data_IF_047338229778
#
_entry.id   IF_047338229778
#
_cell.length_a   1.000
_cell.length_b   1.000
_cell.length_c   1.000
_cell.angle_alpha   90.00
_cell.angle_beta   90.00
_cell.angle_gamma   90.00
#
_symmetry.space_group_name_H-M   'P 1'
#
loop_
_entity.id
_entity.type
_entity.pdbx_description
1 polymer ?
#
# COMPACT_ATOMS: atom_id res chain seq x y z
N UNK A 1 17.70 -17.58 17.41
CA UNK A 1 17.39 -15.87 17.84
C UNK A 1 16.28 -15.50 18.68
N UNK A 2 16.81 -14.75 19.38
CA UNK A 2 15.48 -13.83 19.94
C UNK A 2 14.49 -13.64 19.74
N UNK A 3 13.10 -13.90 19.68
CA UNK A 3 12.15 -12.96 18.90
C UNK A 3 12.61 -11.42 19.14
N UNK A 4 13.07 -10.95 19.78
CA UNK A 4 13.04 -9.85 19.98
C UNK A 4 13.85 -8.92 18.82
N UNK A 5 15.29 -9.79 18.56
CA UNK A 5 16.11 -9.74 17.38
C UNK A 5 15.24 -9.87 15.84
N UNK A 6 14.33 -11.00 15.90
CA UNK A 6 13.59 -10.78 14.72
C UNK A 6 12.53 -9.77 14.64
N UNK A 7 11.88 -9.45 15.63
CA UNK A 7 11.36 -8.14 15.80
C UNK A 7 11.60 -7.01 15.23
N UNK A 8 12.63 -5.99 16.13
CA UNK A 8 13.75 -5.37 15.60
C UNK A 8 14.25 -5.37 14.03
N UNK A 9 14.53 -6.24 13.31
CA UNK A 9 15.10 -6.50 11.98
C UNK A 9 13.69 -6.40 11.24
N UNK A 10 12.47 -7.18 11.19
CA UNK A 10 11.63 -7.64 10.66
C UNK A 10 10.96 -5.94 10.50
N UNK A 11 10.88 -5.04 11.68
CA UNK A 11 10.42 -3.78 11.59
C UNK A 11 11.36 -2.57 10.80
N UNK A 12 12.86 -3.00 10.73
CA UNK A 12 13.64 -2.12 10.50
C UNK A 12 13.73 -0.72 11.23
N UNK A 13 13.95 -1.23 12.59
CA UNK A 13 13.93 -0.11 13.83
C UNK A 13 15.78 0.52 13.47
N UNK A 14 16.16 -0.35 13.40
CA UNK A 14 17.88 0.28 12.97
C UNK A 14 18.14 1.06 11.98
N UNK A 15 17.31 0.99 11.07
CA UNK A 15 17.37 2.11 10.19
C UNK A 15 17.06 3.29 9.72
N UNK A 16 15.75 2.53 10.73
CA UNK A 16 15.16 3.99 11.34
C UNK A 16 15.77 4.95 11.89
N UNK A 17 16.01 4.42 13.22
CA UNK A 17 16.99 5.17 13.73
C UNK A 17 18.31 5.74 13.82
N UNK A 18 19.11 5.26 12.47
CA UNK A 18 20.29 5.67 11.90
C UNK A 18 19.63 6.59 11.22
N UNK A 19 18.81 6.77 10.51
CA UNK A 19 18.12 8.10 9.72
C UNK A 19 17.82 9.23 10.82
N UNK A 20 17.45 8.59 11.77
CA UNK A 20 16.70 10.08 13.36
C UNK A 20 18.16 10.51 12.97
N UNK A 21 18.99 9.71 13.44
CA UNK A 21 20.59 10.24 14.28
C UNK A 21 21.09 10.94 13.41
N UNK A 22 21.12 10.94 11.71
CA UNK A 22 21.46 11.17 10.62
C UNK A 22 20.98 12.98 10.95
N UNK A 23 19.52 13.35 10.89
CA UNK A 23 18.58 14.36 10.69
C UNK A 23 19.31 15.24 12.51
N UNK A 24 19.28 14.73 13.13
CA UNK A 24 19.90 14.74 14.55
C UNK A 24 21.33 15.21 14.31
N UNK A 25 22.11 15.01 13.57
CA UNK A 25 24.09 15.40 13.12
C UNK A 25 23.67 16.55 12.41
N UNK A 26 22.38 16.77 11.73
CA UNK A 26 22.60 17.48 10.16
C UNK A 26 22.11 19.10 10.97
N UNK A 27 20.55 18.73 11.71
CA UNK A 27 19.94 19.74 12.17
C UNK A 27 20.32 20.49 13.25
N UNK A 28 21.27 19.97 14.05
CA UNK A 28 21.36 20.18 15.78
C UNK A 28 20.24 20.64 15.95
N UNK A 29 19.37 20.10 16.67
CA UNK A 29 18.30 21.08 17.25
C UNK A 29 18.76 20.84 18.99
N UNK A 30 17.84 22.04 19.45
CA UNK A 30 18.42 22.18 20.94
C UNK A 30 17.54 21.37 21.63
N UNK A 31 16.22 20.68 21.57
CA UNK A 31 15.55 19.46 22.16
C UNK A 31 15.60 18.75 21.08
N UNK A 32 16.57 17.69 21.33
CA UNK A 32 16.50 16.58 20.64
C UNK A 32 15.14 15.40 20.90
N UNK A 33 14.88 15.34 21.46
CA UNK A 33 13.68 14.33 21.64
C UNK A 33 12.31 14.80 20.93
N UNK A 34 12.47 16.11 21.25
CA UNK A 34 10.87 16.76 20.36
C UNK A 34 11.27 16.48 19.15
N UNK A 35 12.37 16.91 18.45
CA UNK A 35 13.02 16.91 17.36
C UNK A 35 12.33 15.80 16.78
N UNK A 36 13.28 14.44 17.35
CA UNK A 36 12.76 13.12 16.56
C UNK A 36 11.35 12.58 16.56
N UNK A 37 10.73 13.13 17.96
CA UNK A 37 9.01 12.78 17.98
C UNK A 37 8.24 13.46 16.62
N UNK A 38 8.88 14.77 16.09
CA UNK A 38 8.28 15.63 15.06
C UNK A 38 8.47 14.40 13.57
N UNK A 39 9.38 14.65 13.32
CA UNK A 39 10.56 13.68 12.72
C UNK A 39 9.77 12.72 11.82
N UNK A 40 9.39 11.84 13.27
CA UNK A 40 8.72 10.36 13.39
C UNK A 40 7.39 10.24 12.95
N UNK A 41 6.64 11.89 13.34
CA UNK A 41 5.51 11.58 12.68
C UNK A 41 5.14 11.54 11.00
N UNK A 42 6.59 13.04 10.62
CA UNK A 42 6.24 13.15 9.46
C UNK A 42 6.93 12.15 8.88
N UNK A 43 7.33 10.80 8.95
CA UNK A 43 7.71 10.03 8.83
C UNK A 43 6.16 8.68 8.19
N UNK A 44 5.95 8.67 9.73
CA UNK A 44 4.17 8.15 9.56
C UNK A 44 3.21 8.36 8.45
N UNK A 45 2.77 9.89 8.67
CA UNK A 45 2.49 10.89 7.80
C UNK A 45 3.09 10.42 6.09
N UNK A 46 3.85 10.28 5.74
CA UNK A 46 4.57 10.01 4.82
C UNK A 46 3.98 8.60 4.16
N UNK A 47 4.06 7.43 5.30
CA UNK A 47 3.56 6.33 4.61
C UNK A 47 2.16 6.21 4.75
N UNK A 48 1.28 7.23 5.54
CA UNK A 48 -0.20 7.46 5.19
C UNK A 48 -0.29 7.89 3.43
N UNK A 49 0.45 8.59 3.34
CA UNK A 49 -0.35 9.72 1.57
C UNK A 49 0.76 8.72 0.60
N UNK A 50 0.99 7.83 0.93
CA UNK A 50 1.95 7.12 -0.74
C UNK A 50 0.52 5.90 -0.87
N UNK A 51 -1.00 6.49 -1.13
CA UNK A 51 -1.53 5.44 -2.26
C UNK A 51 -1.63 6.27 -3.11
N UNK A 52 -0.68 5.34 -4.38
CA UNK A 52 -0.43 5.36 -5.59
C UNK A 52 -1.46 5.80 -6.60
N UNK A 53 -2.62 4.99 -5.76
CA UNK A 53 -4.25 5.21 -6.21
C UNK A 53 -5.22 5.44 -5.12
N UNK A 54 -6.19 5.55 -5.91
CA UNK A 54 -7.42 6.34 -4.72
C UNK A 54 -8.56 5.65 -5.48
N UNK A 55 -9.45 5.90 -4.45
CA UNK A 55 -11.15 5.59 -5.25
C UNK A 55 -11.26 6.17 -6.03
N UNK A 56 -10.78 6.83 -6.88
CA UNK A 56 -11.68 7.65 -8.23
C UNK A 56 -10.49 7.00 -8.91
N UNK A 57 -9.37 6.00 -8.72
CA UNK A 57 -8.61 5.19 -9.52
C UNK A 57 -9.47 4.29 -9.71
N UNK A 58 -10.30 3.37 -8.74
CA UNK A 58 -10.58 2.44 -8.41
C UNK A 58 -11.73 2.68 -9.97
N UNK A 59 -12.97 3.52 -9.63
CA UNK A 59 -13.98 3.37 -9.92
C UNK A 59 -13.94 4.12 -11.65
N UNK A 60 -12.70 4.53 -11.96
CA UNK A 60 -12.36 5.24 -13.55
C UNK A 60 -11.97 3.64 -13.65
N UNK A 61 -11.09 2.60 -13.16
CA UNK A 61 -10.61 1.54 -13.83
C UNK A 61 -11.97 0.60 -14.05
N UNK A 62 -13.14 0.18 -13.08
CA UNK A 62 -14.38 -0.07 -13.00
C UNK A 62 -15.10 0.04 -14.34
N UNK A 63 -15.05 1.29 -14.61
CA UNK A 63 -16.06 2.11 -15.53
C UNK A 63 -15.39 1.80 -16.97
N UNK A 64 -14.01 1.92 -16.89
CA UNK A 64 -13.30 1.74 -18.37
C UNK A 64 -13.52 -0.14 -18.66
N UNK A 65 -13.51 -0.57 -17.70
CA UNK A 65 -13.55 -2.21 -18.04
C UNK A 65 -15.32 -2.52 -18.60
N UNK A 66 -16.12 -1.55 -18.30
CA UNK A 66 -17.23 -1.93 -18.10
C UNK A 66 -18.20 -0.85 -19.44
N UNK A 67 -17.69 -0.45 -20.11
CA UNK A 67 -17.92 0.43 -21.05
C UNK A 67 -19.98 0.66 -21.17
N UNK A 68 -20.00 -0.93 -21.81
CA UNK A 68 -21.08 -1.46 -22.13
C UNK A 68 -22.15 -1.29 -20.64
N UNK A 69 -21.85 -0.72 -19.68
CA UNK A 69 -23.07 -0.57 -18.46
C UNK A 69 -23.37 -1.70 -17.91
N UNK A 70 -22.75 -3.18 -18.04
CA UNK A 70 -23.33 -4.70 -17.41
C UNK A 70 -23.54 -4.15 -16.18
N UNK A 71 -24.05 -5.10 -15.39
CA UNK A 71 -24.03 -5.58 -14.43
C UNK A 71 -22.90 -6.15 -13.71
N UNK A 72 -22.52 -6.80 -14.14
CA UNK A 72 -20.92 -7.45 -13.85
C UNK A 72 -19.73 -7.41 -14.38
N UNK A 73 -18.66 -7.52 -14.45
CA UNK A 73 -17.79 -7.58 -15.51
C UNK A 73 -17.74 -9.10 -15.46
N UNK A 74 -16.83 -9.60 -16.27
CA UNK A 74 -16.22 -11.20 -16.24
C UNK A 74 -15.36 -11.07 -15.47
N UNK A 75 -14.79 -12.21 -14.84
CA UNK A 75 -13.43 -12.76 -14.46
C UNK A 75 -12.04 -12.08 -15.06
N UNK A 76 -12.07 -12.06 -16.32
CA UNK A 76 -11.13 -12.19 -16.95
C UNK A 76 -10.98 -10.41 -16.98
N UNK A 77 -11.92 -9.45 -17.26
CA UNK A 77 -11.85 -8.17 -17.25
C UNK A 77 -11.50 -7.50 -15.61
N UNK A 78 -12.22 -8.29 -14.44
CA UNK A 78 -11.38 -7.92 -13.38
C UNK A 78 -10.23 -8.30 -13.31
N UNK A 79 -9.62 -9.32 -13.71
CA UNK A 79 -7.96 -9.95 -13.26
C UNK A 79 -6.92 -8.75 -14.17
N UNK A 80 -7.72 -8.02 -15.32
CA UNK A 80 -6.86 -7.18 -16.09
C UNK A 80 -6.58 -5.54 -15.60
N UNK A 81 -8.41 -5.49 -15.14
CA UNK A 81 -8.27 -4.57 -13.89
C UNK A 81 -7.31 -4.23 -12.82
N UNK A 82 -7.32 -5.49 -12.00
CA UNK A 82 -6.56 -5.54 -11.03
C UNK A 82 -5.42 -5.23 -11.21
N UNK A 83 -4.87 -5.88 -12.55
CA UNK A 83 -3.54 -6.04 -11.90
C UNK A 83 -2.62 -3.89 -12.89
N UNK A 84 -3.60 -3.46 -12.65
CA UNK A 84 -3.32 -2.32 -13.29
C UNK A 84 -2.81 -1.32 -11.58
N UNK A 85 -3.38 -2.03 -9.83
CA UNK A 85 -3.06 -1.61 -9.27
C UNK A 85 -1.47 -2.70 -8.78
N UNK A 86 -0.95 -3.48 -9.26
CA UNK A 86 0.28 -4.18 -9.09
C UNK A 86 1.47 -3.39 -8.84
N UNK A 87 2.12 -2.91 -7.93
CA UNK A 87 3.03 -2.11 -7.67
C UNK A 87 4.42 -3.05 -7.30
N UNK A 88 3.95 -3.96 -6.86
CA UNK A 88 5.46 -4.71 -6.49
C UNK A 88 5.27 -6.20 -6.19
N UNK A 89 6.20 -7.05 -6.16
CA UNK A 89 6.37 -8.38 -6.42
C UNK A 89 5.33 -9.02 -5.24
N UNK A 90 5.16 -8.87 -4.15
CA UNK A 90 3.97 -9.17 -2.99
C UNK A 90 2.62 -8.88 -3.90
N UNK A 91 2.73 -8.22 -4.15
CA UNK A 91 1.14 -7.51 -4.72
C UNK A 91 0.70 -8.55 -6.03
N UNK A 92 1.91 -8.70 -6.90
CA UNK A 92 1.78 -9.74 -8.05
C UNK A 92 1.89 -11.35 -7.40
N UNK A 93 2.59 -11.56 -6.43
CA UNK A 93 2.34 -12.97 -5.84
C UNK A 93 0.57 -13.24 -5.28
N UNK A 94 0.32 -12.15 -4.68
CA UNK A 94 -0.90 -12.39 -4.24
C UNK A 94 -1.99 -12.36 -5.32
N UNK A 95 -2.04 -11.99 -6.44
CA UNK A 95 -2.55 -11.62 -7.55
C UNK A 95 -2.59 -12.81 -8.32
N UNK A 96 -1.42 -13.61 -8.24
CA UNK A 96 -1.46 -15.31 -8.70
C UNK A 96 -2.34 -16.19 -8.00
N UNK A 97 -2.55 -15.86 -6.96
CA UNK A 97 -2.87 -16.85 -5.82
C UNK A 97 -4.55 -16.41 -5.73
N UNK A 98 -5.05 -15.47 -5.82
CA UNK A 98 -6.50 -14.63 -5.62
C UNK A 98 -7.43 -15.57 -6.77
N UNK A 99 -8.30 -15.79 -5.98
CA UNK A 99 -9.72 -16.15 -6.05
C UNK A 99 -10.61 -15.48 -6.57
N UNK A 100 -11.00 -14.73 -8.08
CA UNK A 100 -12.18 -14.16 -8.33
C UNK A 100 -13.11 -14.65 -9.33
N UNK A 101 -14.24 -14.20 -8.61
CA UNK A 101 -15.51 -14.45 -8.74
C UNK A 101 -15.80 -14.63 -10.62
N UNK A 102 -16.66 -15.13 -11.09
CA UNK A 102 -17.49 -15.29 -12.02
C UNK A 102 -17.79 -13.77 -12.91
N UNK A 103 -18.81 -13.52 -11.98
CA UNK A 103 -19.91 -11.89 -12.02
C UNK A 103 -19.53 -11.24 -11.14
N UNK A 104 -18.49 -10.40 -11.52
CA UNK A 104 -17.89 -9.59 -10.55
C UNK A 104 -18.82 -7.80 -10.71
N UNK A 105 -19.12 -7.36 -9.91
CA UNK A 105 -19.88 -6.08 -9.48
C UNK A 105 -18.72 -4.89 -9.31
N UNK A 106 -18.92 -3.40 -8.75
CA UNK A 106 -18.53 -2.50 -8.19
C UNK A 106 -17.89 -2.74 -7.14
N UNK A 107 -18.85 -3.13 -6.13
CA UNK A 107 -18.56 -3.40 -4.80
C UNK A 107 -17.67 -4.36 -4.96
N UNK A 108 -17.22 -5.63 -5.42
CA UNK A 108 -16.45 -6.86 -5.14
C UNK A 108 -15.09 -6.38 -5.60
N UNK A 109 -15.24 -5.62 -7.11
CA UNK A 109 -14.42 -4.98 -7.88
C UNK A 109 -13.19 -4.51 -6.60
N UNK A 110 -13.62 -3.15 -5.85
CA UNK A 110 -13.37 -2.45 -5.23
C UNK A 110 -12.29 -2.97 -4.02
N UNK A 111 -13.43 -4.35 -3.47
CA UNK A 111 -13.13 -4.77 -2.43
C UNK A 111 -11.72 -5.92 -2.50
N UNK A 112 -11.50 -6.33 -3.65
CA UNK A 112 -10.38 -6.90 -4.32
C UNK A 112 -9.02 -5.70 -4.31
N UNK A 113 -9.77 -4.75 -5.26
CA UNK A 113 -8.14 -3.70 -5.44
C UNK A 113 -8.12 -3.12 -3.99
N UNK A 114 -8.68 -2.71 -2.92
CA UNK A 114 -8.47 -2.35 -1.78
C UNK A 114 -7.25 -3.30 -1.39
N UNK A 115 -8.00 -4.65 -1.23
CA UNK A 115 -6.90 -5.90 -0.77
C UNK A 115 -5.50 -5.61 -1.27
N UNK A 116 -5.51 -5.14 -2.78
CA UNK A 116 -4.34 -5.69 -3.07
C UNK A 116 -3.10 -4.06 -3.02
N UNK A 117 -4.01 -3.11 -2.81
CA UNK A 117 -3.10 -1.75 -2.69
C UNK A 117 -2.50 -2.10 -1.27
N UNK A 118 -3.51 -2.78 -0.47
CA UNK A 118 -2.59 -2.71 0.83
C UNK A 118 -1.59 -3.84 1.44
N UNK A 119 -0.92 -4.34 0.58
CA UNK A 119 -0.55 -5.38 0.54
C UNK A 119 1.29 -4.99 0.23
#
# INVERSE_FOLDING_TARGET
MSEDLEYIRGKKIIEILEGLLGYVYYRKPKNIVEFIIEELKKLEKEKEIKRVFDEEDIIAMYNFLNLENNKYITKDKCILGLNQFVLNNKQREYMENIRIANDVDFEIFKSYAEKIMNI
#
